data_IF_038217834783
#
_entry.id   IF_038217834783
#
_cell.length_a   1.000
_cell.length_b   1.000
_cell.length_c   1.000
_cell.angle_alpha   90.00
_cell.angle_beta   90.00
_cell.angle_gamma   90.00
#
_symmetry.space_group_name_H-M   'P 1'
#
loop_
_entity.id
_entity.type
_entity.pdbx_description
1 polymer ?
#
# COMPACT_ATOMS: atom_id res chain seq x y z
N UNK A 1 25.52 21.72 9.43
CA UNK A 1 26.25 22.39 8.48
C UNK A 1 25.93 21.26 7.20
N UNK A 2 25.72 21.70 5.66
CA UNK A 2 25.29 21.14 4.71
C UNK A 2 23.58 20.57 4.16
N UNK A 3 23.12 21.53 4.12
CA UNK A 3 22.49 21.62 3.07
C UNK A 3 21.46 19.82 2.47
N UNK A 4 20.33 20.12 2.19
CA UNK A 4 19.57 20.90 0.93
C UNK A 4 19.78 20.24 0.08
N UNK A 5 18.81 19.40 -0.41
CA UNK A 5 17.95 20.17 -1.82
C UNK A 5 17.41 18.92 -2.59
N UNK A 6 16.04 18.91 -2.70
CA UNK A 6 14.62 19.63 -3.75
C UNK A 6 14.22 18.26 -4.81
N UNK A 7 13.13 18.09 -4.46
CA UNK A 7 11.91 17.88 -5.83
C UNK A 7 12.19 16.88 -6.52
N UNK A 8 10.91 16.24 -7.37
CA UNK A 8 10.54 16.31 -8.22
C UNK A 8 10.33 14.60 -9.18
N UNK A 9 8.81 14.77 -8.53
CA UNK A 9 7.54 14.69 -9.88
C UNK A 9 8.00 14.02 -11.08
N UNK A 10 7.77 13.25 -11.84
CA UNK A 10 7.47 13.31 -13.18
C UNK A 10 7.46 11.66 -13.61
N UNK A 11 6.06 11.17 -13.75
CA UNK A 11 5.81 10.03 -15.01
C UNK A 11 6.78 10.13 -15.83
N UNK A 12 7.09 8.62 -16.33
CA UNK A 12 7.57 8.26 -17.49
C UNK A 12 6.65 6.67 -17.62
N UNK A 13 5.75 6.21 -18.49
CA UNK A 13 5.32 5.13 -19.15
C UNK A 13 6.17 5.54 -20.16
N UNK A 14 6.45 4.17 -20.76
CA UNK A 14 6.35 3.93 -22.34
C UNK A 14 5.78 2.64 -22.55
N UNK A 15 4.52 3.04 -23.39
CA UNK A 15 3.57 1.91 -24.17
C UNK A 15 4.73 1.80 -25.12
N UNK A 16 4.75 0.14 -25.27
CA UNK A 16 4.90 -0.26 -26.97
C UNK A 16 4.61 -2.36 -26.67
N UNK A 17 4.25 -2.54 -27.17
CA UNK A 17 3.31 -3.79 -27.64
C UNK A 17 3.90 -4.02 -29.25
N UNK A 18 4.93 -4.67 -28.96
CA UNK A 18 5.19 -4.85 -30.39
C UNK A 18 5.98 -6.40 -30.53
N UNK A 19 5.40 -7.36 -31.16
CA UNK A 19 6.35 -8.91 -31.62
C UNK A 19 6.81 -7.98 -32.97
N UNK A 20 7.87 -8.61 -33.57
CA UNK A 20 8.10 -9.20 -34.78
C UNK A 20 8.56 -10.63 -34.96
N UNK A 21 8.39 -11.87 -35.66
CA UNK A 21 8.63 -12.81 -36.59
C UNK A 21 9.69 -13.25 -36.86
N UNK A 22 9.82 -14.50 -36.91
CA UNK A 22 10.40 -15.71 -36.90
C UNK A 22 11.17 -15.17 -38.36
N UNK A 23 12.44 -15.06 -38.49
CA UNK A 23 13.25 -15.36 -40.04
C UNK A 23 14.16 -16.06 -39.59
N UNK A 24 14.02 -17.60 -40.04
CA UNK A 24 15.55 -18.48 -40.52
C UNK A 24 16.08 -17.85 -41.62
N UNK A 25 17.76 -17.91 -40.99
CA UNK A 25 18.86 -17.85 -41.98
C UNK A 25 19.61 -18.74 -41.78
N UNK A 26 19.67 -19.56 -42.64
CA UNK A 26 20.95 -20.56 -43.04
C UNK A 26 22.40 -20.37 -43.01
N UNK A 27 22.90 -20.83 -41.89
CA UNK A 27 24.15 -20.46 -41.99
C UNK A 27 25.12 -21.40 -43.01
N UNK A 28 26.23 -20.50 -43.98
CA UNK A 28 27.37 -21.54 -44.71
C UNK A 28 28.59 -20.60 -44.14
N UNK A 29 29.36 -21.95 -43.66
CA UNK A 29 30.06 -21.66 -43.47
C UNK A 29 31.37 -22.91 -43.59
N UNK A 30 32.29 -23.48 -44.41
CA UNK A 30 32.93 -25.12 -44.02
C UNK A 30 34.22 -24.79 -42.97
N UNK A 31 33.71 -25.24 -41.33
CA UNK A 31 34.61 -25.79 -40.62
C UNK A 31 35.53 -26.90 -40.56
N UNK A 32 36.33 -26.99 -41.18
CA UNK A 32 37.42 -28.01 -41.34
C UNK A 32 37.58 -28.99 -40.06
N UNK A 33 37.28 -30.41 -40.49
CA UNK A 33 37.53 -31.47 -39.71
C UNK A 33 38.87 -31.17 -39.50
N UNK A 34 38.85 -31.08 -37.81
CA UNK A 34 40.17 -32.18 -37.20
C UNK A 34 39.98 -32.64 -35.92
N UNK A 35 40.05 -34.01 -36.06
CA UNK A 35 39.85 -34.83 -34.77
C UNK A 35 40.79 -35.17 -34.36
N UNK A 36 40.79 -34.45 -32.80
CA UNK A 36 41.33 -35.06 -31.57
C UNK A 36 41.06 -34.57 -29.79
N UNK A 37 40.82 -36.08 -29.87
CA UNK A 37 40.60 -36.66 -28.38
C UNK A 37 39.47 -36.14 -27.39
N UNK A 38 38.80 -36.78 -26.88
CA UNK A 38 37.84 -36.22 -26.09
C UNK A 38 38.92 -36.36 -24.65
N UNK A 39 38.20 -35.02 -23.47
CA UNK A 39 38.39 -35.66 -22.78
C UNK A 39 36.75 -34.75 -21.77
N UNK A 40 36.20 -35.67 -20.88
CA UNK A 40 34.81 -35.67 -20.16
C UNK A 40 34.47 -33.98 -19.50
N UNK A 41 33.39 -33.54 -19.77
CA UNK A 41 32.56 -33.43 -19.21
C UNK A 41 32.64 -32.32 -17.95
N UNK A 42 32.80 -30.68 -17.34
CA UNK A 42 31.88 -30.78 -16.38
C UNK A 42 31.31 -28.68 -16.84
N UNK A 43 30.42 -28.52 -17.46
CA UNK A 43 29.60 -27.43 -17.49
C UNK A 43 28.58 -27.80 -15.98
N UNK A 44 29.50 -26.66 -15.29
CA UNK A 44 29.28 -26.17 -14.28
C UNK A 44 27.85 -25.43 -14.17
N UNK A 45 26.11 -25.65 -14.14
CA UNK A 45 25.02 -25.62 -14.33
C UNK A 45 25.12 -24.64 -13.07
N UNK A 46 25.13 -23.36 -12.94
CA UNK A 46 25.20 -22.73 -11.62
C UNK A 46 23.18 -22.19 -11.70
N UNK A 47 22.74 -23.19 -11.22
CA UNK A 47 21.01 -22.76 -10.90
C UNK A 47 20.84 -21.88 -9.81
N UNK A 48 20.57 -20.50 -10.26
CA UNK A 48 20.54 -19.52 -9.35
C UNK A 48 19.05 -19.64 -9.07
N UNK A 49 18.88 -20.03 -8.12
CA UNK A 49 17.42 -19.83 -7.03
C UNK A 49 17.46 -18.81 -6.98
N UNK A 50 16.08 -17.72 -7.60
CA UNK A 50 16.06 -16.31 -6.93
C UNK A 50 14.98 -16.44 -5.55
N UNK A 51 15.30 -16.41 -4.25
CA UNK A 51 14.31 -15.99 -3.80
C UNK A 51 13.72 -14.86 -3.94
N UNK A 52 12.21 -14.72 -4.39
CA UNK A 52 11.81 -13.77 -4.07
C UNK A 52 10.79 -13.84 -2.45
N UNK A 53 11.87 -13.01 -1.82
CA UNK A 53 11.33 -12.70 -0.33
C UNK A 53 10.27 -12.06 -0.32
N UNK A 54 8.98 -12.47 -0.53
CA UNK A 54 8.22 -11.66 -0.62
C UNK A 54 7.48 -11.11 1.13
N UNK A 55 7.97 -9.52 1.11
CA UNK A 55 8.21 -9.08 2.43
C UNK A 55 6.68 -8.78 2.67
N UNK A 56 6.16 -9.35 3.81
CA UNK A 56 5.19 -9.92 4.84
C UNK A 56 5.34 -8.41 5.28
N UNK A 57 4.44 -7.25 4.65
CA UNK A 57 3.97 -6.05 5.89
C UNK A 57 3.46 -6.48 6.86
N UNK A 58 3.76 -6.43 8.00
CA UNK A 58 3.08 -7.03 9.33
C UNK A 58 1.98 -5.22 9.60
N UNK A 59 1.04 -5.79 9.27
CA UNK A 59 -0.12 -4.44 9.85
C UNK A 59 -0.22 -4.55 11.03
N UNK A 60 0.00 -3.55 11.46
CA UNK A 60 0.47 -3.16 12.75
C UNK A 60 -1.36 -3.17 13.43
N UNK A 61 -1.63 -3.76 14.58
CA UNK A 61 -2.97 -3.94 15.08
C UNK A 61 -3.85 -2.64 15.52
N UNK A 62 -5.02 -2.19 14.77
CA UNK A 62 -5.47 -0.69 15.51
C UNK A 62 -5.34 -0.53 16.47
N UNK A 63 -5.08 0.98 17.22
CA UNK A 63 -5.03 1.51 18.85
C UNK A 63 -6.51 1.17 19.25
N UNK A 64 -6.21 0.53 19.95
CA UNK A 64 -7.68 0.74 21.28
C UNK A 64 -7.75 1.75 22.54
N UNK A 65 -8.22 2.51 22.79
CA UNK A 65 -8.31 3.86 23.63
C UNK A 65 -9.05 3.02 24.62
N UNK A 66 -8.69 3.57 25.81
CA UNK A 66 -9.51 3.62 27.23
C UNK A 66 -10.73 4.19 27.40
N UNK A 67 -10.36 5.45 26.53
CA UNK A 67 -11.97 6.55 27.05
C UNK A 67 -11.52 7.63 25.87
N UNK A 68 -12.66 8.43 25.74
CA UNK A 68 -12.74 9.18 24.97
C UNK A 68 -11.85 10.76 25.14
N UNK A 69 -11.69 10.56 26.37
CA UNK A 69 -10.69 11.72 26.73
C UNK A 69 -8.91 11.08 26.34
N UNK A 70 -8.34 10.26 26.37
CA UNK A 70 -7.37 9.09 25.74
C UNK A 70 -7.54 9.82 24.38
N UNK A 71 -8.53 9.21 23.94
CA UNK A 71 -9.02 9.90 21.96
C UNK A 71 -8.66 11.36 21.48
N UNK A 72 -9.29 12.18 22.46
CA UNK A 72 -9.41 13.64 22.69
C UNK A 72 -7.78 14.40 22.59
N UNK A 73 -6.99 13.59 23.23
CA UNK A 73 -5.54 13.71 23.08
C UNK A 73 -4.84 13.66 22.22
N UNK A 74 -5.36 13.22 21.17
CA UNK A 74 -4.48 12.77 20.02
C UNK A 74 -5.57 13.72 18.76
N UNK A 75 -7.10 13.19 18.78
CA UNK A 75 -8.06 13.78 17.72
C UNK A 75 -9.30 14.09 18.34
N UNK A 76 -9.17 15.51 18.52
CA UNK A 76 -10.01 16.42 19.45
C UNK A 76 -11.39 16.15 18.72
N UNK A 77 -11.24 15.66 17.62
CA UNK A 77 -12.02 15.66 16.87
C UNK A 77 -12.98 14.14 16.81
N UNK A 78 -12.60 13.37 17.17
CA UNK A 78 -12.76 11.95 17.48
C UNK A 78 -11.93 10.63 16.70
N UNK A 79 -12.41 9.67 16.09
CA UNK A 79 -11.93 8.62 15.15
C UNK A 79 -13.34 8.31 14.07
N UNK A 80 -13.47 8.50 13.04
CA UNK A 80 -14.52 8.68 11.61
C UNK A 80 -14.38 7.14 11.03
N UNK A 81 -15.24 6.64 10.38
CA UNK A 81 -15.08 6.25 9.54
C UNK A 81 -14.24 6.88 7.94
N UNK A 82 -13.97 6.35 7.45
CA UNK A 82 -13.89 7.28 6.21
C UNK A 82 -14.66 7.72 4.86
N UNK A 83 -15.85 6.78 5.25
CA UNK A 83 -16.93 7.24 4.47
C UNK A 83 -17.96 8.38 5.31
N UNK A 84 -17.67 8.79 6.31
CA UNK A 84 -18.22 9.64 7.38
C UNK A 84 -17.47 10.99 6.68
N UNK A 85 -18.23 11.95 5.93
CA UNK A 85 -18.15 13.49 5.57
C UNK A 85 -18.48 14.25 6.75
N UNK A 86 -19.61 13.97 6.91
CA UNK A 86 -20.45 14.94 7.91
C UNK A 86 -21.06 14.20 9.48
N UNK A 87 -20.84 15.45 9.90
CA UNK A 87 -21.67 14.67 11.80
C UNK A 87 -23.03 14.34 11.73
N UNK A 88 -23.74 13.78 12.36
CA UNK A 88 -24.86 13.44 12.00
C UNK A 88 -25.79 13.79 13.38
N UNK A 89 -25.79 14.53 13.41
CA UNK A 89 -26.57 14.99 14.84
C UNK A 89 -27.70 15.11 14.70
N UNK A 90 -29.12 14.16 15.49
CA UNK A 90 -30.09 13.68 15.53
C UNK A 90 -30.74 14.34 17.10
N UNK A 91 -31.80 15.72 16.99
CA UNK A 91 -31.91 16.33 18.03
C UNK A 91 -33.43 16.40 18.05
N UNK A 92 -34.37 16.47 18.99
CA UNK A 92 -35.91 16.29 18.72
C UNK A 92 -36.59 15.39 17.63
N UNK A 93 -35.86 14.36 17.03
CA UNK A 93 -36.37 13.46 16.28
C UNK A 93 -35.57 14.00 15.18
N UNK A 94 -35.44 14.97 14.51
CA UNK A 94 -34.44 15.95 13.44
C UNK A 94 -33.64 15.17 13.55
N UNK A 95 -32.90 14.88 12.25
CA UNK A 95 -31.94 14.60 11.59
C UNK A 95 -31.11 15.85 11.09
N UNK A 96 -30.11 16.33 11.41
CA UNK A 96 -29.01 17.05 11.17
C UNK A 96 -27.84 16.69 10.62
N UNK A 97 -27.35 17.79 9.54
CA UNK A 97 -25.55 17.14 9.26
C UNK A 97 -24.87 18.66 9.21
N UNK A 98 -23.86 18.19 10.22
CA UNK A 98 -22.57 19.44 10.98
C UNK A 98 -21.51 18.85 10.26
N UNK A 99 -20.69 20.00 9.96
CA UNK A 99 -19.27 20.10 10.08
C UNK A 99 -18.32 19.13 11.01
N UNK A 100 -17.70 18.16 10.93
CA UNK A 100 -17.13 17.86 11.62
C UNK A 100 -16.00 18.76 12.16
N UNK A 101 -15.83 19.10 13.55
CA UNK A 101 -14.75 19.88 14.62
C UNK A 101 -13.92 19.51 14.94
N UNK A 102 -12.93 19.96 14.76
CA UNK A 102 -11.71 19.73 15.45
C UNK A 102 -10.58 18.33 14.42
N UNK A 103 -9.66 17.46 15.31
CA UNK A 103 -9.01 16.70 14.57
C UNK A 103 -9.53 15.47 14.51
N UNK A 104 -10.43 15.12 13.08
CA UNK A 104 -10.98 13.70 13.18
C UNK A 104 -10.00 12.88 12.26
N UNK A 105 -9.45 11.77 13.41
CA UNK A 105 -8.77 10.74 11.99
C UNK A 105 -9.91 9.98 11.35
N UNK A 106 -9.58 9.59 10.24
CA UNK A 106 -10.43 9.09 9.23
C UNK A 106 -9.49 7.43 8.80
N UNK A 107 -10.16 6.54 9.69
CA UNK A 107 -9.81 5.19 9.38
C UNK A 107 -10.47 4.12 9.77
N UNK A 108 -11.49 3.28 9.11
CA UNK A 108 -11.81 2.21 9.72
C UNK A 108 -11.83 1.01 10.14
N UNK A 109 -10.17 0.59 10.22
CA UNK A 109 -9.91 -0.36 11.78
C UNK A 109 -9.70 0.66 12.65
N UNK A 110 -9.21 1.39 12.91
CA UNK A 110 -9.27 2.27 14.31
C UNK A 110 -10.49 2.72 14.83
N UNK A 111 -11.26 2.99 14.10
CA UNK A 111 -12.86 2.87 14.26
C UNK A 111 -13.22 1.64 14.85
N UNK A 112 -13.41 0.44 14.27
CA UNK A 112 -13.75 -0.68 14.23
C UNK A 112 -13.38 -1.12 15.41
N UNK A 113 -12.61 -0.98 15.44
CA UNK A 113 -10.86 -1.40 17.39
C UNK A 113 -11.70 -0.32 18.18
N UNK A 114 -12.63 0.96 18.00
CA UNK A 114 -13.09 1.69 19.28
C UNK A 114 -14.30 2.04 19.20
N UNK A 115 -15.09 1.09 18.09
CA UNK A 115 -16.78 0.91 17.71
C UNK A 115 -17.45 1.49 19.34
N UNK A 116 -17.00 0.62 20.22
CA UNK A 116 -18.10 0.96 21.34
C UNK A 116 -17.93 1.74 21.93
N UNK A 117 -16.91 3.11 21.59
CA UNK A 117 -17.47 4.49 21.98
C UNK A 117 -18.40 5.52 21.09
N UNK A 118 -19.09 5.52 20.23
CA UNK A 118 -19.81 5.21 19.12
C UNK A 118 -20.92 5.19 20.19
N UNK A 119 -21.84 6.17 20.68
CA UNK A 119 -23.00 5.60 21.27
C UNK A 119 -24.28 5.92 20.31
N UNK A 120 -24.32 6.61 19.31
CA UNK A 120 -25.11 7.11 18.79
C UNK A 120 -25.14 6.63 17.29
N UNK A 121 -24.46 5.45 17.15
CA UNK A 121 -23.86 4.89 16.22
C UNK A 121 -23.51 5.39 14.81
N UNK A 122 -23.42 6.66 15.02
CA UNK A 122 -23.41 7.61 13.59
C UNK A 122 -21.94 7.17 12.59
N UNK A 123 -21.48 6.47 12.70
CA UNK A 123 -20.04 6.19 12.39
C UNK A 123 -18.96 7.27 13.07
N UNK A 124 -19.08 8.34 14.23
CA UNK A 124 -17.87 8.88 14.85
C UNK A 124 -17.36 8.29 16.45
N UNK A 125 -16.60 7.62 16.46
CA UNK A 125 -16.36 7.31 17.87
C UNK A 125 -16.14 8.76 18.63
N UNK A 126 -16.21 9.09 20.05
CA UNK A 126 -15.83 9.75 20.91
C UNK A 126 -16.23 11.22 20.04
N UNK A 127 -16.91 11.14 19.24
CA UNK A 127 -17.13 12.86 18.96
C UNK A 127 -17.65 14.18 19.66
N UNK A 128 -17.71 15.06 19.08
CA UNK A 128 -17.30 16.51 20.64
C UNK A 128 -18.52 16.90 19.66
N UNK A 129 -19.93 17.02 20.13
CA UNK A 129 -21.05 17.71 20.41
C UNK A 129 -21.23 19.25 19.93
#
# INVERSE_FOLDING_TARGET
MSVVHIVGSGRRVPDAAVAPSITHSFQGEPVRIIRTLGIAAATAVLATTVVVGGASTAQAAPKTYANCTAVHKVYSGGIAKKSVTKNKVTSNGKVTYRALKGTVKKDDALYKANKKMDRDADGIACEKS
#
